data_IF_583580318760
#
_entry.id   IF_583580318760
#
_cell.length_a   1.000
_cell.length_b   1.000
_cell.length_c   1.000
_cell.angle_alpha   90.00
_cell.angle_beta   90.00
_cell.angle_gamma   90.00
#
_symmetry.space_group_name_H-M   'P 1'
#
loop_
_entity.id
_entity.type
_entity.pdbx_description
1 polymer ?
#
# COMPACT_ATOMS: atom_id res chain seq x y z
N UNK A 1 -20.83 3.03 -18.78
CA UNK A 1 -19.31 2.42 -19.15
C UNK A 1 -18.60 1.95 -17.83
N UNK A 2 -18.31 2.33 -16.71
CA UNK A 2 -18.10 2.15 -15.42
C UNK A 2 -18.19 0.76 -15.00
N UNK A 3 -19.62 0.16 -14.73
CA UNK A 3 -20.40 -1.07 -14.22
C UNK A 3 -19.98 -2.13 -15.21
N UNK A 4 -19.60 -1.92 -16.06
CA UNK A 4 -18.88 -3.22 -16.81
C UNK A 4 -17.39 -3.52 -16.56
N UNK A 5 -16.58 -2.52 -16.69
CA UNK A 5 -15.09 -2.63 -16.41
C UNK A 5 -15.22 -2.82 -15.18
N UNK A 6 -15.87 -2.12 -13.98
CA UNK A 6 -15.59 -2.86 -12.31
C UNK A 6 -15.86 -4.30 -12.09
N UNK A 7 -16.91 -4.81 -13.28
CA UNK A 7 -17.18 -6.22 -12.91
C UNK A 7 -16.04 -6.88 -13.09
N UNK A 8 -15.51 -7.05 -14.49
CA UNK A 8 -14.65 -7.56 -15.02
C UNK A 8 -12.96 -7.61 -14.35
N UNK A 9 -13.11 -6.03 -13.29
CA UNK A 9 -12.00 -5.68 -12.82
C UNK A 9 -12.37 -7.03 -11.74
N UNK A 10 -13.06 -6.25 -10.68
CA UNK A 10 -13.58 -7.82 -9.68
C UNK A 10 -13.59 -9.35 -9.80
N UNK A 11 -14.02 -9.14 -10.96
CA UNK A 11 -14.17 -10.88 -11.58
C UNK A 11 -12.56 -11.51 -11.60
N UNK A 12 -11.64 -10.62 -12.41
CA UNK A 12 -10.22 -10.76 -12.32
C UNK A 12 -9.52 -10.96 -10.89
N UNK A 13 -9.79 -9.98 -9.96
CA UNK A 13 -9.38 -10.23 -8.50
C UNK A 13 -9.85 -11.21 -7.73
N UNK A 14 -10.92 -11.71 -7.84
CA UNK A 14 -11.49 -12.70 -7.62
C UNK A 14 -10.80 -14.10 -7.75
N UNK A 15 -10.85 -14.31 -9.22
CA UNK A 15 -9.87 -15.20 -9.16
C UNK A 15 -8.32 -15.45 -8.73
N UNK A 16 -7.41 -14.42 -8.71
CA UNK A 16 -6.54 -13.82 -8.12
C UNK A 16 -6.62 -14.43 -6.72
N UNK A 17 -6.99 -13.89 -6.03
CA UNK A 17 -7.40 -14.38 -4.74
C UNK A 17 -7.73 -15.67 -4.41
N UNK A 18 -8.28 -16.22 -5.16
CA UNK A 18 -9.08 -17.87 -5.30
C UNK A 18 -7.24 -18.82 -5.56
N UNK A 19 -6.08 -18.33 -6.43
CA UNK A 19 -5.72 -18.66 -6.59
C UNK A 19 -4.48 -18.50 -5.36
N UNK A 20 -4.05 -17.60 -5.36
CA UNK A 20 -3.50 -16.76 -4.07
C UNK A 20 -4.00 -18.13 -2.52
N UNK A 21 -5.29 -18.12 -2.54
CA UNK A 21 -5.15 -18.53 -1.41
C UNK A 21 -5.37 -20.70 -1.90
N UNK A 22 -5.35 -20.73 -2.80
CA UNK A 22 -5.21 -22.54 -2.91
C UNK A 22 -3.32 -22.81 -2.94
N UNK A 23 -2.59 -21.57 -3.39
CA UNK A 23 -1.09 -21.79 -3.09
C UNK A 23 -0.75 -21.80 -1.62
N UNK A 24 -1.44 -21.03 -0.75
CA UNK A 24 -1.08 -20.50 0.76
C UNK A 24 -1.63 -22.31 1.05
N UNK A 25 -2.41 -22.48 1.11
CA UNK A 25 -2.88 -23.68 1.83
C UNK A 25 -2.07 -25.08 0.91
N UNK A 26 -1.82 -25.19 -0.39
CA UNK A 26 -0.93 -26.00 -0.22
C UNK A 26 1.00 -25.83 0.30
N UNK A 27 1.04 -24.75 0.10
CA UNK A 27 2.74 -24.48 0.85
C UNK A 27 2.48 -24.61 2.54
N UNK A 28 1.67 -24.48 3.22
CA UNK A 28 1.35 -24.39 4.21
C UNK A 28 1.22 -25.74 5.01
N UNK A 29 0.49 -26.76 3.62
CA UNK A 29 0.74 -28.63 4.39
C UNK A 29 1.95 -28.62 3.46
N UNK A 30 2.51 -28.11 2.81
CA UNK A 30 4.50 -28.80 2.86
C UNK A 30 5.45 -28.27 3.78
N UNK A 31 5.03 -27.33 4.30
CA UNK A 31 5.81 -26.66 5.82
C UNK A 31 5.15 -27.69 6.72
N UNK A 32 4.03 -28.23 6.83
CA UNK A 32 3.52 -28.54 8.09
C UNK A 32 3.98 -30.57 7.95
N UNK A 33 4.28 -30.86 6.61
CA UNK A 33 5.02 -32.23 6.12
C UNK A 33 6.43 -32.13 6.42
N UNK A 34 7.41 -31.25 6.23
CA UNK A 34 8.23 -30.19 6.00
C UNK A 34 8.95 -30.82 7.65
N UNK A 35 8.50 -30.02 8.51
CA UNK A 35 8.47 -29.74 9.95
C UNK A 35 8.56 -31.22 10.84
N UNK A 36 7.38 -31.86 10.38
CA UNK A 36 7.38 -33.17 10.85
C UNK A 36 8.52 -34.24 10.57
N UNK A 37 8.90 -34.00 9.05
CA UNK A 37 10.19 -34.99 8.60
C UNK A 37 11.39 -34.38 9.44
N UNK A 38 11.52 -33.32 9.58
CA UNK A 38 13.03 -32.56 10.63
C UNK A 38 12.58 -32.88 12.00
N UNK A 39 11.60 -32.54 12.42
CA UNK A 39 11.68 -32.90 13.91
C UNK A 39 11.93 -34.53 14.10
N UNK A 40 11.28 -35.55 13.30
CA UNK A 40 11.71 -36.79 12.97
C UNK A 40 13.08 -37.16 13.04
N UNK A 41 13.59 -36.57 12.09
CA UNK A 41 15.10 -37.02 11.50
C UNK A 41 16.05 -35.60 12.80
N UNK A 42 15.62 -34.76 13.54
CA UNK A 42 16.54 -34.14 14.35
C UNK A 42 16.08 -35.39 15.71
N UNK A 43 15.24 -35.70 15.97
CA UNK A 43 15.23 -36.85 16.82
C UNK A 43 15.98 -38.09 16.84
N UNK A 44 15.88 -38.28 15.77
CA UNK A 44 16.84 -39.73 15.61
C UNK A 44 18.47 -39.68 15.50
N UNK A 45 18.87 -38.17 14.72
CA UNK A 45 19.99 -38.05 14.84
C UNK A 45 20.51 -37.86 16.37
N UNK A 46 19.95 -37.27 17.19
CA UNK A 46 20.15 -37.44 18.95
C UNK A 46 19.79 -38.52 19.45
N UNK A 47 19.39 -39.36 19.39
CA UNK A 47 19.11 -40.54 19.83
C UNK A 47 21.09 -41.62 18.83
N UNK A 48 21.25 -41.29 17.79
CA UNK A 48 22.57 -41.49 17.58
C UNK A 48 23.64 -41.29 18.29
N UNK A 49 23.99 -39.47 18.32
CA UNK A 49 24.76 -38.92 18.94
C UNK A 49 24.67 -39.43 20.07
N UNK A 50 23.48 -39.20 21.35
CA UNK A 50 23.78 -39.84 22.43
C UNK A 50 22.22 -40.62 22.48
N UNK A 51 23.08 -42.51 22.39
CA UNK A 51 22.09 -43.64 22.91
C UNK A 51 21.53 -43.10 24.17
N UNK A 52 20.39 -43.69 24.22
CA UNK A 52 19.89 -43.76 25.44
C UNK A 52 20.66 -45.25 26.43
N UNK A 53 20.37 -45.27 28.07
CA UNK A 53 20.67 -46.32 27.89
C UNK A 53 20.16 -48.06 27.97
N UNK A 54 18.78 -47.64 27.43
CA UNK A 54 17.77 -48.87 27.40
C UNK A 54 17.09 -48.51 25.88
N UNK A 55 17.26 -49.58 25.29
CA UNK A 55 17.23 -49.44 23.63
C UNK A 55 15.43 -49.09 23.16
N UNK A 56 15.45 -48.50 22.23
CA UNK A 56 14.03 -48.01 21.94
C UNK A 56 14.00 -48.42 20.51
N UNK A 57 12.70 -48.87 20.58
CA UNK A 57 11.93 -49.58 19.30
C UNK A 57 11.79 -48.55 17.92
N UNK A 58 12.60 -49.52 17.19
CA UNK A 58 13.33 -48.69 16.07
C UNK A 58 11.97 -48.28 15.26
N UNK A 59 10.61 -48.85 15.75
CA UNK A 59 9.49 -48.39 14.55
C UNK A 59 9.00 -46.93 14.60
N UNK A 60 9.36 -46.13 16.25
CA UNK A 60 8.99 -45.13 16.32
C UNK A 60 8.80 -44.02 15.71
N UNK A 61 10.70 -43.72 14.85
CA UNK A 61 11.02 -42.79 14.12
C UNK A 61 11.30 -43.70 12.99
N UNK A 62 10.58 -43.04 11.70
CA UNK A 62 11.30 -43.74 10.11
C UNK A 62 12.42 -43.63 10.31
N UNK A 63 13.50 -42.51 10.34
CA UNK A 63 14.28 -42.13 9.82
C UNK A 63 15.55 -43.00 10.73
N UNK A 64 14.93 -43.40 12.12
CA UNK A 64 16.65 -43.98 12.54
C UNK A 64 17.19 -44.71 12.12
N UNK A 65 17.02 -46.40 12.09
CA UNK A 65 17.38 -47.17 11.28
C UNK A 65 17.96 -46.84 9.92
N UNK A 66 17.54 -45.83 8.82
CA UNK A 66 18.31 -45.66 7.75
C UNK A 66 19.85 -44.81 8.31
N UNK A 67 19.42 -43.94 9.08
CA UNK A 67 20.25 -42.85 9.90
C UNK A 67 21.86 -43.95 10.68
N UNK A 68 21.27 -44.90 11.12
CA UNK A 68 22.32 -46.08 12.33
C UNK A 68 22.95 -46.86 11.25
N UNK A 69 22.02 -47.08 9.83
CA UNK A 69 23.08 -48.49 9.05
C UNK A 69 24.38 -46.84 8.45
N UNK A 70 24.03 -45.71 7.95
CA UNK A 70 24.76 -44.95 7.99
C UNK A 70 26.00 -45.13 8.83
N UNK A 71 25.99 -44.80 10.15
CA UNK A 71 26.38 -44.54 10.79
C UNK A 71 27.34 -45.82 11.43
N UNK A 72 26.88 -47.12 11.50
CA UNK A 72 27.05 -47.85 11.59
C UNK A 72 28.03 -49.00 10.75
N UNK A 73 28.12 -48.38 9.65
CA UNK A 73 29.32 -48.92 8.58
C UNK A 73 30.28 -48.50 8.65
N UNK A 74 30.73 -47.71 9.49
CA UNK A 74 31.80 -46.72 9.84
C UNK A 74 32.97 -47.65 10.46
N UNK A 75 34.29 -47.91 9.83
CA UNK A 75 35.31 -48.69 10.00
C UNK A 75 36.20 -47.98 11.07
N UNK A 76 36.52 -46.80 11.30
CA UNK A 76 36.72 -45.77 12.40
C UNK A 76 35.78 -44.88 13.11
N UNK A 77 35.51 -44.92 14.58
CA UNK A 77 35.17 -43.67 15.20
C UNK A 77 35.65 -42.32 14.47
N UNK A 78 36.31 -42.11 14.03
CA UNK A 78 36.82 -40.89 12.95
C UNK A 78 35.88 -40.83 11.89
N UNK A 79 35.82 -42.11 11.27
CA UNK A 79 34.35 -42.14 10.07
C UNK A 79 33.13 -41.94 10.70
N UNK A 80 32.83 -42.56 11.70
CA UNK A 80 31.47 -42.30 12.73
C UNK A 80 31.56 -40.96 12.25
N UNK A 81 32.06 -39.77 12.94
CA UNK A 81 32.20 -38.40 13.45
C UNK A 81 32.08 -37.17 12.21
N UNK A 82 32.55 -38.06 10.97
CA UNK A 82 32.51 -37.26 10.06
C UNK A 82 30.93 -37.40 9.12
N UNK A 83 30.70 -38.72 9.35
CA UNK A 83 29.16 -39.50 9.26
C UNK A 83 28.10 -38.31 9.43
N UNK A 84 28.35 -38.23 11.10
CA UNK A 84 27.64 -37.34 11.95
C UNK A 84 27.55 -35.80 11.37
N UNK A 85 28.76 -35.42 11.10
CA UNK A 85 28.80 -33.97 11.14
C UNK A 85 28.20 -33.51 9.54
N UNK A 86 28.58 -34.96 8.53
CA UNK A 86 27.56 -34.44 7.41
C UNK A 86 25.99 -34.78 7.52
N UNK A 87 25.47 -36.01 8.49
CA UNK A 87 24.18 -36.00 8.91
C UNK A 87 23.97 -34.33 9.17
N UNK A 88 24.23 -33.33 10.10
CA UNK A 88 24.27 -32.35 11.15
C UNK A 88 24.08 -30.87 9.40
N UNK A 89 25.00 -31.49 8.52
CA UNK A 89 24.86 -29.89 7.43
C UNK A 89 23.97 -30.83 7.01
N UNK A 90 23.05 -31.72 6.72
CA UNK A 90 22.23 -32.26 5.95
C UNK A 90 20.88 -31.08 6.10
N UNK A 91 20.71 -31.53 7.92
CA UNK A 91 20.17 -31.19 8.20
C UNK A 91 19.70 -29.48 8.37
N UNK A 92 20.42 -29.12 8.22
CA UNK A 92 20.88 -27.52 8.65
C UNK A 92 20.32 -26.79 7.23
N UNK A 93 20.69 -27.50 6.24
CA UNK A 93 20.18 -27.21 5.02
C UNK A 93 18.97 -27.51 4.39
N UNK A 94 18.33 -28.41 4.87
CA UNK A 94 16.76 -28.94 4.95
C UNK A 94 15.92 -28.00 6.14
N UNK A 95 16.84 -27.22 6.95
CA UNK A 95 15.85 -26.39 8.39
C UNK A 95 16.11 -24.80 7.24
N UNK A 96 17.53 -24.57 6.47
CA UNK A 96 17.14 -23.66 5.65
C UNK A 96 16.62 -23.25 4.25
N UNK A 97 16.02 -24.79 3.48
CA UNK A 97 14.99 -25.14 2.87
C UNK A 97 13.48 -24.77 3.04
N UNK A 98 13.06 -25.17 4.51
CA UNK A 98 12.35 -25.04 5.75
C UNK A 98 11.83 -23.27 5.76
N UNK A 99 12.84 -22.86 6.37
CA UNK A 99 12.84 -21.19 5.60
C UNK A 99 12.47 -20.50 5.28
N UNK A 100 13.22 -21.04 4.11
CA UNK A 100 12.35 -20.08 2.54
C UNK A 100 11.59 -20.61 2.25
N UNK A 101 10.70 -21.73 2.58
CA UNK A 101 9.26 -22.08 2.37
C UNK A 101 8.23 -20.88 3.14
N UNK A 102 8.62 -21.07 4.48
CA UNK A 102 8.02 -19.93 5.40
C UNK A 102 8.07 -18.72 4.94
N UNK A 103 8.70 -17.90 4.18
CA UNK A 103 9.48 -16.72 3.78
C UNK A 103 8.23 -16.60 2.60
N UNK A 104 8.45 -17.58 1.45
CA UNK A 104 7.58 -17.98 0.58
C UNK A 104 5.45 -17.76 0.97
N UNK A 105 5.28 -18.57 2.04
CA UNK A 105 4.23 -18.45 2.72
C UNK A 105 4.07 -16.92 3.03
N UNK A 106 4.69 -16.23 4.00
CA UNK A 106 4.46 -14.75 4.48
C UNK A 106 4.58 -14.15 3.36
N UNK A 107 4.98 -14.04 1.69
CA UNK A 107 4.68 -12.90 0.79
C UNK A 107 3.47 -13.58 0.12
N UNK A 108 3.37 -14.76 -0.38
CA UNK A 108 1.88 -15.39 -0.33
C UNK A 108 0.54 -14.61 0.76
N UNK A 109 0.54 -14.43 1.99
CA UNK A 109 -0.05 -14.16 2.54
C UNK A 109 -0.34 -12.53 2.35
N UNK A 110 0.85 -11.45 2.22
CA UNK A 110 0.73 -10.08 1.85
C UNK A 110 0.45 -9.71 0.67
N UNK A 111 0.44 -10.78 -0.60
CA UNK A 111 -0.16 -10.40 -1.92
C UNK A 111 -1.71 -11.06 -1.68
N UNK A 112 -2.10 -11.62 -0.86
CA UNK A 112 -3.70 -12.62 -0.44
C UNK A 112 -4.23 -11.11 -0.03
N UNK A 113 -4.05 -10.14 1.32
CA UNK A 113 -3.92 -8.99 1.85
C UNK A 113 -4.44 -7.80 0.46
N UNK A 114 -2.73 -7.35 0.18
CA UNK A 114 -2.72 -6.90 -0.64
C UNK A 114 -4.18 -6.61 -2.07
N UNK A 115 -4.72 -7.58 -2.74
CA UNK A 115 -5.48 -8.52 -3.23
C UNK A 115 -6.76 -8.28 -2.65
N UNK A 116 -7.37 -8.39 -1.66
CA UNK A 116 -8.29 -8.40 -0.92
C UNK A 116 -8.37 -6.76 -0.50
N UNK A 117 -7.53 -5.85 -0.24
CA UNK A 117 -8.08 -4.42 -0.18
C UNK A 117 -8.02 -3.73 -1.32
N UNK A 118 -7.81 -4.08 -2.52
CA UNK A 118 -7.93 -3.81 -3.37
C UNK A 118 -9.26 -4.03 -3.81
N UNK A 119 -9.75 -5.44 -3.60
CA UNK A 119 -11.06 -5.92 -4.11
C UNK A 119 -12.57 -5.13 -3.18
N UNK A 120 -11.58 -4.53 -1.73
CA UNK A 120 -12.50 -3.81 -1.31
C UNK A 120 -12.90 -2.78 -1.55
N UNK A 121 -11.97 -1.94 -2.04
CA UNK A 121 -11.30 -0.83 -2.71
C UNK A 121 -12.84 -0.78 -4.15
N UNK A 122 -12.12 -1.57 -4.74
CA UNK A 122 -13.09 -1.92 -6.23
C UNK A 122 -14.75 -1.83 -5.74
N UNK A 123 -15.41 -2.44 -5.07
CA UNK A 123 -16.85 -2.98 -4.33
C UNK A 123 -17.38 -1.88 -3.39
N UNK A 124 -16.56 -0.73 -2.82
CA UNK A 124 -17.22 0.24 -1.97
C UNK A 124 -17.04 1.49 -2.54
N UNK A 125 -15.76 1.50 -3.29
CA UNK A 125 -15.32 3.32 -3.46
C UNK A 125 -15.18 3.73 -4.64
N UNK A 126 -14.58 2.66 -5.76
CA UNK A 126 -14.57 2.73 -7.38
C UNK A 126 -16.05 3.11 -8.47
N UNK A 127 -17.41 3.03 -7.49
CA UNK A 127 -18.94 3.42 -7.52
C UNK A 127 -18.85 5.31 -7.66
N UNK A 128 -17.71 5.46 -6.66
CA UNK A 128 -17.91 7.00 -6.30
C UNK A 128 -16.82 8.06 -7.23
N UNK A 129 -16.03 7.32 -7.80
CA UNK A 129 -14.82 7.85 -8.71
C UNK A 129 -14.99 9.38 -9.84
N UNK A 130 -16.60 8.82 -10.22
CA UNK A 130 -17.39 9.97 -11.25
C UNK A 130 -17.89 11.05 -10.36
N UNK A 131 -18.11 11.00 -9.31
CA UNK A 131 -18.63 11.94 -7.85
C UNK A 131 -17.97 13.07 -7.43
N UNK A 132 -16.48 12.28 -7.11
CA UNK A 132 -15.45 12.78 -6.47
C UNK A 132 -13.88 12.95 -7.15
N UNK A 133 -13.94 12.56 -8.94
CA UNK A 133 -12.20 12.56 -8.90
C UNK A 133 -11.99 14.22 -9.71
N UNK A 134 -13.13 15.04 -9.78
CA UNK A 134 -13.05 16.47 -9.80
C UNK A 134 -12.20 17.18 -9.07
N UNK A 135 -12.82 16.75 -7.84
CA UNK A 135 -12.64 17.92 -6.58
C UNK A 135 -10.79 17.01 -5.65
N UNK A 136 -10.42 16.25 -6.26
CA UNK A 136 -8.92 15.83 -6.22
C UNK A 136 -7.83 16.55 -7.22
N UNK A 137 -7.11 17.79 -6.79
CA UNK A 137 -6.36 18.50 -7.43
C UNK A 137 -4.87 18.11 -7.10
N UNK A 138 -4.80 17.75 -5.90
CA UNK A 138 -3.43 17.52 -5.42
C UNK A 138 -1.97 17.38 -6.07
N UNK A 139 -2.24 16.32 -6.69
CA UNK A 139 -1.32 15.42 -7.38
C UNK A 139 -0.82 16.47 -8.75
N UNK A 140 -2.16 16.80 -9.49
CA UNK A 140 -2.03 17.80 -10.62
C UNK A 140 -1.47 19.27 -10.31
N UNK A 141 -1.97 19.45 -9.25
CA UNK A 141 -1.62 20.80 -8.61
C UNK A 141 0.13 20.62 -8.35
N UNK A 142 0.62 19.86 -7.91
CA UNK A 142 1.96 19.32 -7.93
C UNK A 142 2.85 19.30 -9.02
N UNK A 143 2.33 18.49 -10.26
CA UNK A 143 3.00 18.04 -11.31
C UNK A 143 3.05 19.66 -12.33
N UNK A 144 2.30 20.15 -12.20
CA UNK A 144 2.08 21.70 -12.68
C UNK A 144 2.88 22.61 -12.37
N UNK A 145 3.02 22.56 -10.71
CA UNK A 145 4.10 23.71 -10.06
C UNK A 145 5.28 22.79 -10.77
N UNK A 146 5.43 21.79 -10.53
CA UNK A 146 7.15 21.21 -11.02
C UNK A 146 6.88 21.50 -12.73
N UNK A 147 6.40 21.78 -13.64
CA UNK A 147 6.22 22.11 -14.84
C UNK A 147 6.39 23.61 -14.91
N UNK A 148 5.73 24.44 -14.49
CA UNK A 148 5.92 25.79 -14.46
C UNK A 148 7.70 26.65 -13.64
N UNK A 149 7.53 25.55 -12.61
CA UNK A 149 9.39 25.95 -11.99
C UNK A 149 10.54 25.69 -13.29
N UNK A 150 10.21 24.20 -13.43
CA UNK A 150 10.99 24.02 -14.88
C UNK A 150 11.06 24.49 -16.00
N UNK A 151 9.78 25.05 -16.34
CA UNK A 151 9.82 26.07 -17.71
C UNK A 151 10.85 27.42 -17.18
N UNK A 152 10.08 27.86 -16.02
CA UNK A 152 10.97 29.15 -15.71
C UNK A 152 12.46 28.84 -15.81
N UNK A 153 13.17 27.88 -14.99
CA UNK A 153 14.29 27.83 -14.95
C UNK A 153 15.19 27.65 -16.52
N UNK A 154 14.14 27.02 -17.49
CA UNK A 154 14.76 26.46 -18.99
C UNK A 154 14.84 28.29 -19.62
N UNK A 155 13.67 29.24 -19.17
CA UNK A 155 13.62 30.44 -19.68
C UNK A 155 15.03 31.29 -19.29
N UNK A 156 15.33 30.98 -18.17
CA UNK A 156 16.64 31.57 -17.15
C UNK A 156 17.63 31.51 -17.83
N UNK A 157 17.65 29.81 -17.91
CA UNK A 157 18.85 29.57 -18.68
C UNK A 157 19.12 29.73 -20.57
N UNK A 158 18.28 30.02 -21.06
CA UNK A 158 18.00 30.56 -22.48
C UNK A 158 18.74 31.94 -22.57
N UNK A 159 18.22 32.36 -21.46
CA UNK A 159 18.17 34.10 -21.56
C UNK A 159 19.74 34.62 -20.95
N UNK A 160 20.52 33.54 -20.41
CA UNK A 160 21.32 33.47 -19.93
C UNK A 160 22.34 33.07 -20.89
N UNK A 161 22.23 32.26 -21.68
CA UNK A 161 22.45 31.89 -22.65
C UNK A 161 22.55 32.96 -24.18
N UNK A 162 21.64 33.53 -24.05
CA UNK A 162 21.57 34.63 -25.12
C UNK A 162 22.91 35.64 -24.73
N UNK A 163 22.72 35.97 -23.64
CA UNK A 163 23.60 37.58 -23.20
C UNK A 163 25.12 36.70 -23.17
N UNK A 164 25.20 35.69 -22.88
CA UNK A 164 27.10 35.69 -23.05
C UNK A 164 27.08 35.16 -24.17
N UNK A 165 26.31 34.45 -25.12
CA UNK A 165 26.25 34.54 -26.72
C UNK A 165 26.55 36.29 -27.15
N UNK A 166 25.48 36.96 -27.06
CA UNK A 166 26.00 38.48 -27.48
C UNK A 166 27.10 39.09 -26.73
N UNK A 167 27.88 39.17 -25.54
CA UNK A 167 28.83 39.52 -25.20
C UNK A 167 30.06 38.93 -25.52
N UNK A 168 30.03 37.33 -26.09
CA UNK A 168 31.17 36.28 -26.80
C UNK A 168 31.39 37.47 -28.27
N UNK A 169 30.19 37.86 -29.03
CA UNK A 169 30.32 38.38 -30.30
C UNK A 169 30.60 39.86 -30.06
N UNK A 170 30.17 40.32 -28.74
CA UNK A 170 30.37 41.92 -28.72
C UNK A 170 31.17 42.31 -27.73
N UNK A 171 32.36 42.39 -26.78
CA UNK A 171 33.11 42.33 -25.58
C UNK A 171 32.34 43.57 -24.89
N UNK A 172 32.01 44.68 -25.68
CA UNK A 172 31.67 46.21 -25.11
C UNK A 172 29.73 45.80 -24.72
N UNK A 173 29.58 44.86 -24.81
CA UNK A 173 27.84 44.54 -24.10
C UNK A 173 28.32 44.40 -22.82
N UNK A 174 27.58 45.28 -22.32
CA UNK A 174 27.73 44.91 -20.50
C UNK A 174 26.80 43.85 -20.26
N UNK A 175 27.38 42.43 -19.63
CA UNK A 175 26.63 41.15 -18.72
C UNK A 175 25.75 41.90 -17.71
N UNK A 176 24.53 41.09 -17.46
CA UNK A 176 23.89 41.16 -16.03
C UNK A 176 24.92 41.20 -14.72
N UNK A 177 25.06 41.40 -13.96
CA UNK A 177 26.24 41.26 -12.61
C UNK A 177 26.57 39.75 -12.08
N UNK A 178 25.15 38.63 -12.43
CA UNK A 178 25.27 37.24 -12.25
C UNK A 178 25.92 36.86 -12.76
N UNK A 179 26.02 37.03 -14.60
CA UNK A 179 26.79 36.33 -14.97
C UNK A 179 28.65 36.35 -15.67
N UNK A 180 28.75 37.89 -15.33
CA UNK A 180 30.47 37.95 -15.05
C UNK A 180 31.10 36.99 -14.54
N UNK A 181 30.92 36.39 -13.57
CA UNK A 181 31.98 35.41 -12.76
C UNK A 181 31.48 33.89 -13.66
N UNK A 182 30.39 34.33 -14.41
CA UNK A 182 30.13 32.54 -15.30
C UNK A 182 30.18 32.70 -16.92
N UNK A 183 30.61 34.04 -17.12
CA UNK A 183 31.11 34.35 -18.61
C UNK A 183 32.73 33.24 -18.82
N UNK A 184 32.74 31.98 -19.00
CA UNK A 184 33.64 30.99 -19.75
C UNK A 184 33.61 30.02 -20.48
N UNK A 185 33.91 29.80 -21.48
CA UNK A 185 33.42 29.30 -22.81
C UNK A 185 33.20 27.91 -22.17
N UNK A 186 33.82 27.47 -21.60
CA UNK A 186 32.98 26.20 -20.43
C UNK A 186 32.15 26.09 -20.04
N UNK A 187 31.31 27.27 -19.45
CA UNK A 187 30.21 26.75 -18.63
C UNK A 187 29.07 27.51 -19.80
N UNK A 188 29.34 28.46 -20.74
CA UNK A 188 28.26 28.26 -22.55
C UNK A 188 27.88 27.18 -22.87
N UNK A 189 29.31 26.38 -23.03
CA UNK A 189 29.07 25.16 -23.59
C UNK A 189 28.16 24.14 -23.00
N UNK A 190 28.54 23.92 -21.39
CA UNK A 190 27.20 23.53 -20.59
C UNK A 190 25.87 24.14 -20.30
N UNK A 191 25.85 25.41 -20.45
CA UNK A 191 24.21 25.73 -20.90
C UNK A 191 23.39 25.20 -22.24
N UNK A 192 24.62 25.80 -23.14
CA UNK A 192 24.10 24.77 -24.69
C UNK A 192 24.20 23.47 -24.78
N UNK A 193 24.55 22.67 -24.55
CA UNK A 193 24.60 21.02 -24.48
C UNK A 193 23.89 20.66 -23.32
N UNK A 194 24.28 20.80 -21.96
CA UNK A 194 23.87 20.06 -20.98
C UNK A 194 22.75 20.30 -20.19
N UNK A 195 22.72 21.40 -19.87
CA UNK A 195 21.67 22.13 -19.21
C UNK A 195 20.53 22.50 -19.77
N UNK A 196 20.57 22.92 -20.74
CA UNK A 196 19.18 23.67 -21.40
C UNK A 196 18.48 22.06 -22.19
N UNK A 197 19.62 21.41 -22.66
CA UNK A 197 18.55 20.11 -22.91
C UNK A 197 18.43 19.18 -21.54
N UNK A 198 19.02 18.82 -20.64
CA UNK A 198 18.45 18.48 -19.45
C UNK A 198 17.08 18.96 -19.09
N UNK A 199 17.10 20.49 -19.03
CA UNK A 199 15.90 21.20 -18.88
C UNK A 199 14.53 21.17 -19.30
N UNK A 200 14.58 20.71 -20.64
CA UNK A 200 13.77 20.76 -22.06
C UNK A 200 13.34 18.98 -21.94
N UNK A 201 14.00 18.58 -21.78
CA UNK A 201 13.94 16.79 -21.21
C UNK A 201 12.32 16.83 -19.79
N UNK A 202 13.16 16.86 -18.88
CA UNK A 202 12.82 16.89 -17.97
C UNK A 202 11.65 17.85 -17.58
N UNK A 203 10.78 18.68 -18.64
CA UNK A 203 9.76 19.67 -18.98
C UNK A 203 8.81 18.24 -19.74
N UNK A 204 9.20 18.02 -20.67
CA UNK A 204 8.90 16.55 -21.62
C UNK A 204 7.91 15.23 -20.51
N UNK A 205 9.08 14.99 -19.76
CA UNK A 205 8.82 13.97 -18.97
C UNK A 205 7.37 14.53 -18.10
N UNK A 206 7.73 15.99 -17.45
CA UNK A 206 6.83 16.35 -16.31
C UNK A 206 5.51 15.97 -17.01
N UNK A 207 5.49 16.72 -18.32
CA UNK A 207 3.99 16.71 -19.22
C UNK A 207 3.80 15.73 -19.90
N UNK A 208 4.40 15.07 -19.92
CA UNK A 208 3.85 13.54 -20.08
C UNK A 208 3.73 12.86 -18.76
N UNK A 209 3.94 13.29 -17.93
CA UNK A 209 2.89 12.55 -16.73
C UNK A 209 2.12 13.03 -16.49
N UNK A 210 2.17 14.30 -15.97
CA UNK A 210 0.59 14.96 -16.03
C UNK A 210 -0.47 14.29 -16.95
N UNK A 211 0.21 14.80 -18.71
CA UNK A 211 -1.26 14.12 -18.93
C UNK A 211 -1.57 12.79 -19.33
N UNK A 212 -0.75 11.83 -18.79
CA UNK A 212 -1.30 10.28 -18.74
C UNK A 212 -0.94 9.89 -17.13
N UNK A 213 -1.26 10.95 -16.39
CA UNK A 213 -1.40 10.46 -14.78
C UNK A 213 -2.48 9.89 -14.22
N UNK A 214 -2.34 8.27 -13.96
CA UNK A 214 -3.20 7.63 -13.74
C UNK A 214 -4.16 7.92 -12.52
N UNK A 215 -4.96 8.87 -11.85
CA UNK A 215 -5.63 9.17 -10.40
C UNK A 215 -5.66 7.93 -9.72
N UNK A 216 -6.31 6.76 -10.73
CA UNK A 216 -7.24 5.54 -9.80
C UNK A 216 -6.15 4.65 -9.49
N UNK A 217 -4.80 4.83 -10.40
CA UNK A 217 -3.62 3.94 -9.27
C UNK A 217 -2.70 4.67 -8.44
N UNK A 218 -3.14 5.91 -8.30
CA UNK A 218 -2.77 7.30 -7.15
C UNK A 218 -2.73 6.20 -5.69
N UNK A 219 -2.27 5.92 -4.98
CA UNK A 219 -2.36 5.52 -3.56
C UNK A 219 -3.13 6.55 -2.75
N UNK A 220 -2.13 7.94 -2.70
CA UNK A 220 -2.96 9.85 -2.05
C UNK A 220 -4.53 9.71 -2.72
N UNK A 221 -4.52 9.44 -4.02
CA UNK A 221 -6.22 9.72 -4.38
C UNK A 221 -7.00 8.04 -3.82
N UNK A 222 -6.86 7.13 -3.72
CA UNK A 222 -7.47 5.90 -3.22
C UNK A 222 -8.11 6.28 -1.64
N UNK A 223 -6.94 6.71 -1.23
CA UNK A 223 -6.78 6.86 0.10
C UNK A 223 -7.83 8.03 0.65
N UNK A 224 -7.63 9.65 -0.35
CA UNK A 224 -8.37 10.20 -0.08
C UNK A 224 -10.21 9.78 -0.52
N UNK A 225 -9.94 9.60 -1.77
CA UNK A 225 -11.36 9.06 -1.71
C UNK A 225 -11.95 7.87 -0.98
N UNK A 226 -11.22 7.39 -0.28
CA UNK A 226 -11.72 6.44 0.89
C UNK A 226 -12.69 7.30 1.84
N UNK A 227 -11.52 8.01 2.51
CA UNK A 227 -11.95 9.02 3.52
C UNK A 227 -13.38 9.86 2.93
N UNK A 228 -13.44 10.44 1.92
CA UNK A 228 -14.55 11.29 0.93
C UNK A 228 -15.63 10.68 0.72
N UNK A 229 -15.82 9.50 0.82
CA UNK A 229 -16.62 8.23 0.83
C UNK A 229 -17.49 8.44 2.16
N UNK A 230 -16.38 7.82 2.86
CA UNK A 230 -16.77 7.49 4.27
C UNK A 230 -17.05 8.90 5.06
N UNK A 231 -16.65 10.20 4.91
CA UNK A 231 -17.36 11.55 5.22
C UNK A 231 -18.71 11.59 4.92
N UNK A 232 -18.90 11.68 3.92
CA UNK A 232 -20.07 11.38 3.09
C UNK A 232 -21.27 10.46 3.21
N UNK A 233 -20.87 9.11 3.95
CA UNK A 233 -21.66 8.24 4.12
C UNK A 233 -21.86 8.67 5.61
N UNK A 234 -20.95 8.79 6.81
CA UNK A 234 -21.02 8.99 8.24
C UNK A 234 -22.18 10.13 8.23
N UNK A 235 -21.94 11.89 7.06
CA UNK A 235 -22.77 12.61 7.12
C UNK A 235 -24.42 12.29 6.90
N UNK A 236 -24.33 12.01 5.78
CA UNK A 236 -25.85 10.96 5.76
C UNK A 236 -26.70 10.12 7.21
N UNK A 237 -25.63 9.48 7.32
CA UNK A 237 -26.32 8.52 8.93
C UNK A 237 -26.58 9.98 9.54
N UNK A 238 -26.12 11.03 10.10
CA UNK A 238 -25.97 12.24 11.23
C UNK A 238 -27.33 12.68 10.83
N UNK A 239 -27.65 13.01 9.77
CA UNK A 239 -28.91 13.73 8.87
C UNK A 239 -30.10 12.86 9.43
N UNK A 240 -30.14 11.77 9.15
CA UNK A 240 -31.31 10.58 9.58
C UNK A 240 -31.27 10.73 10.88
N UNK A 241 -30.71 10.79 11.55
CA UNK A 241 -30.18 10.55 13.04
C UNK A 241 -31.10 12.02 13.67
N UNK A 242 -30.53 13.12 12.72
CA UNK A 242 -30.84 13.96 13.76
C UNK A 242 -32.53 14.33 12.88
N UNK A 243 -33.01 13.87 11.64
CA UNK A 243 -34.53 13.91 11.71
C UNK A 243 -35.04 13.42 12.31
N UNK A 244 -34.93 12.19 12.78
CA UNK A 244 -35.65 10.85 13.06
C UNK A 244 -35.95 11.79 14.46
N UNK A 245 -34.94 12.61 15.53
CA UNK A 245 -34.84 13.29 16.53
C UNK A 245 -35.81 14.06 16.72
N UNK A 246 -35.70 14.93 15.53
CA UNK A 246 -36.17 16.25 15.62
C UNK A 246 -37.95 15.69 15.40
N UNK A 247 -38.45 14.58 14.76
CA UNK A 247 -39.55 13.85 14.23
C UNK A 247 -40.19 13.23 15.75
N UNK A 248 -39.33 12.99 16.47
CA UNK A 248 -40.19 12.40 17.38
C UNK A 248 -39.79 13.14 19.05
N UNK A 249 -39.26 14.16 18.38
CA UNK A 249 -39.41 15.64 20.17
C UNK A 249 -40.49 16.14 19.45
N UNK A 250 -41.06 16.56 18.01
CA UNK A 250 -42.27 16.78 17.97
C UNK A 250 -43.69 16.17 18.09
N UNK A 251 -43.34 14.77 18.16
CA UNK A 251 -44.70 13.78 18.48
C UNK A 251 -44.39 13.61 20.15
N UNK A 252 -43.40 13.84 20.86
CA UNK A 252 -43.37 14.19 22.55
C UNK A 252 -43.87 15.87 22.63
N UNK A 253 -43.56 16.62 22.48
CA UNK A 253 -44.11 17.79 22.57
C UNK A 253 -45.61 17.92 22.20
N UNK A 254 -46.23 17.22 21.11
CA UNK A 254 -47.47 16.89 21.10
C UNK A 254 -48.14 16.30 21.86
N UNK A 255 -47.26 15.18 22.45
CA UNK A 255 -48.48 14.30 23.56
C UNK A 255 -48.46 15.38 24.74
N UNK A 256 -47.74 15.73 25.10
CA UNK A 256 -47.20 16.46 26.72
C UNK A 256 -48.13 17.44 26.53
N UNK A 257 -48.28 18.37 25.42
CA UNK A 257 -49.19 19.30 24.81
C UNK A 257 -50.90 18.81 25.14
N UNK A 258 -51.24 17.44 24.96
CA UNK A 258 -52.73 16.99 24.58
C UNK A 258 -52.75 16.57 25.88
N UNK A 259 -52.17 15.61 26.49
CA UNK A 259 -51.78 14.97 28.25
C UNK A 259 -51.01 15.21 29.03
N UNK A 260 -51.38 16.62 29.03
CA UNK A 260 -50.47 17.17 30.60
C UNK A 260 -50.42 16.90 31.92
N UNK A 261 -51.90 15.82 32.33
CA UNK A 261 -51.96 15.03 33.38
C UNK A 261 -50.80 13.60 33.59
N UNK A 262 -51.09 13.11 32.04
CA UNK A 262 -50.19 11.66 32.67
C UNK A 262 -48.19 11.86 32.19
N UNK A 263 -47.62 13.50 31.81
CA UNK A 263 -46.52 13.67 31.81
C UNK A 263 -46.32 14.66 33.11
N UNK A 264 -44.83 13.86 33.72
CA UNK A 264 -44.40 13.83 34.90
C UNK A 264 -43.31 15.54 34.29
N UNK A 265 -43.74 16.25 32.97
CA UNK A 265 -42.89 17.33 32.83
C UNK A 265 -43.62 17.87 31.77
N UNK A 266 -43.28 19.53 31.58
CA UNK A 266 -43.93 20.26 30.85
C UNK A 266 -43.38 20.61 29.20
N UNK A 267 -44.08 20.82 28.49
CA UNK A 267 -43.13 21.20 27.31
C UNK A 267 -42.18 22.07 26.75
N UNK A 268 -42.40 23.40 28.20
CA UNK A 268 -41.01 24.20 28.49
C UNK A 268 -40.01 23.62 28.55
N UNK A 269 -39.77 22.35 29.00
CA UNK A 269 -38.82 21.95 29.50
C UNK A 269 -37.78 20.85 28.79
N UNK A 270 -39.09 21.13 27.50
CA UNK A 270 -38.26 20.43 26.17
C UNK A 270 -37.36 21.46 25.61
N UNK A 271 -36.47 20.84 24.51
CA UNK A 271 -35.41 21.93 23.39
C UNK A 271 -36.56 22.61 22.74
N UNK A 272 -36.61 24.73 23.20
CA UNK A 272 -37.39 25.13 22.15
C UNK A 272 -37.30 25.38 20.58
N UNK A 273 -35.68 25.58 20.17
CA UNK A 273 -35.06 25.47 19.02
C UNK A 273 -33.99 24.50 18.72
N UNK A 274 -34.06 23.66 17.90
CA UNK A 274 -32.93 22.74 17.57
C UNK A 274 -32.07 23.24 16.43
N UNK A 275 -30.93 23.07 16.24
CA UNK A 275 -30.14 23.61 14.99
C UNK A 275 -30.39 22.54 14.35
N UNK A 276 -30.97 22.48 12.81
CA UNK A 276 -30.79 21.42 11.79
C UNK A 276 -29.76 21.88 10.89
N UNK A 277 -28.71 21.11 10.92
CA UNK A 277 -27.59 20.87 9.99
C UNK A 277 -28.48 20.18 8.29
N UNK A 278 -27.87 20.78 7.25
CA UNK A 278 -28.43 20.69 6.09
C UNK A 278 -27.27 20.40 5.30
N UNK A 279 -27.64 19.58 4.09
CA UNK A 279 -27.30 19.93 2.77
C UNK A 279 -27.24 20.30 1.39
N UNK A 280 -26.92 21.50 1.46
CA UNK A 280 -27.29 22.10 -0.03
C UNK A 280 -25.58 21.65 -1.01
N UNK A 281 -25.71 21.28 -1.97
CA UNK A 281 -24.60 21.12 -2.58
C UNK A 281 -23.60 20.80 -2.40
N UNK A 282 -23.41 19.93 -1.44
CA UNK A 282 -22.16 19.65 -0.95
C UNK A 282 -21.37 20.36 0.26
N UNK A 283 -22.33 21.42 0.57
CA UNK A 283 -22.17 22.39 1.44
C UNK A 283 -22.94 22.32 3.08
N UNK A 284 -21.83 22.04 4.22
CA UNK A 284 -23.26 21.88 5.59
C UNK A 284 -23.82 23.47 5.64
N UNK A 285 -24.55 23.48 6.02
CA UNK A 285 -25.86 24.85 6.26
C UNK A 285 -26.35 24.63 7.84
N UNK A 286 -26.37 25.75 8.73
CA UNK A 286 -27.06 25.67 10.27
C UNK A 286 -28.89 26.34 9.86
N UNK A 287 -29.45 25.62 9.95
CA UNK A 287 -30.96 26.28 10.34
C UNK A 287 -31.33 26.22 11.35
N UNK A 288 -31.92 27.33 11.97
CA UNK A 288 -32.28 27.67 13.27
C UNK A 288 -33.86 28.23 13.56
#
# INVERSE_FOLDING_TARGET
>A
MTTKIANKLTNNIDFQIEQTQGLINNITEQIKSFENELIEYQDSLDLIINPPKYAIQQDLLLPLKALQNIVNESNSESERVQKIELLKQSLRASNQSLASKKSELLNLENDLTRLQEQKHFNDNYLIHIDKFSKEYTKTNDKLQRQIDSTRDQLKGYQSDLEFLKIWQSNKEYRLPHNLISKASDTFIARLENEIIPNCQRSLIQLVQQLNNYDKLNDPEFQKWLVQRVNIDKSLTKFLEIQNSYIESLKILKRVVNQNPDICNFSVNQLPGKLVKVKLENGTVILEN
#
